data_IF_272652165475
#
_entry.id   IF_272652165475
#
_cell.length_a   1.000
_cell.length_b   1.000
_cell.length_c   1.000
_cell.angle_alpha   90.00
_cell.angle_beta   90.00
_cell.angle_gamma   90.00
#
_symmetry.space_group_name_H-M   'P 1'
#
loop_
_entity.id
_entity.type
_entity.pdbx_description
1 polymer ?
#
# COMPACT_ATOMS: atom_id res chain seq x y z
N UNK A 1 9.73 -18.58 -6.42
CA UNK A 1 9.38 -17.00 -5.65
C UNK A 1 8.11 -16.98 -6.49
N UNK A 2 6.92 -17.16 -5.57
CA UNK A 2 5.17 -16.80 -5.33
C UNK A 2 4.84 -15.95 -5.53
N UNK A 3 3.71 -15.25 -6.45
CA UNK A 3 3.02 -14.42 -6.44
C UNK A 3 1.91 -14.56 -5.50
N UNK A 4 1.21 -13.81 -4.59
CA UNK A 4 -0.33 -13.58 -4.34
C UNK A 4 -0.68 -12.37 -4.92
N UNK A 5 -2.00 -12.84 -5.56
CA UNK A 5 -3.15 -11.57 -5.67
C UNK A 5 -4.23 -11.32 -4.70
N UNK A 6 -4.21 -9.88 -3.88
CA UNK A 6 -4.78 -9.76 -3.16
C UNK A 6 -6.11 -8.42 -3.73
N UNK A 7 -7.21 -8.55 -4.01
CA UNK A 7 -7.76 -7.19 -4.08
C UNK A 7 -8.90 -6.64 -2.74
N UNK A 8 -9.44 -5.66 -2.63
CA UNK A 8 -10.29 -5.48 -1.68
C UNK A 8 -10.38 -3.65 -1.99
N UNK A 9 -10.88 -3.15 -0.42
CA UNK A 9 -11.35 -1.98 -0.03
C UNK A 9 -9.80 -1.25 1.12
N UNK A 10 -9.55 -0.26 0.82
CA UNK A 10 -8.51 0.10 1.74
C UNK A 10 -8.55 1.51 1.71
N UNK A 11 -7.60 2.23 2.27
CA UNK A 11 -7.01 3.82 2.40
C UNK A 11 -6.34 4.58 2.37
N UNK A 12 -5.96 5.01 2.08
CA UNK A 12 -4.58 6.18 1.82
C UNK A 12 -4.79 7.48 2.94
N UNK A 13 -3.73 7.27 3.07
CA UNK A 13 -3.38 8.64 3.85
C UNK A 13 -1.91 9.62 3.64
N UNK A 14 -1.92 10.44 4.00
CA UNK A 14 -0.70 11.42 4.05
C UNK A 14 0.24 11.20 5.31
N UNK A 15 1.60 11.03 4.69
CA UNK A 15 2.64 10.84 5.71
C UNK A 15 2.38 11.10 7.15
N UNK A 16 2.58 10.55 8.11
CA UNK A 16 1.95 11.54 9.67
C UNK A 16 1.06 12.32 9.83
N UNK A 17 -0.48 11.46 9.29
CA UNK A 17 -1.33 11.96 9.45
C UNK A 17 -2.09 10.44 9.19
N UNK A 18 -3.08 10.83 10.85
CA UNK A 18 -3.92 9.33 11.20
C UNK A 18 -5.25 9.68 10.06
N UNK A 19 -5.56 10.32 9.59
CA UNK A 19 -7.04 11.21 8.86
C UNK A 19 -6.87 10.44 7.85
N UNK A 20 -7.60 9.54 7.21
CA UNK A 20 -7.60 8.90 5.99
C UNK A 20 -8.17 10.23 4.80
N UNK A 21 -6.99 10.18 3.91
CA UNK A 21 -7.49 11.33 2.83
C UNK A 21 -8.44 10.60 1.51
N UNK A 22 -8.06 9.68 1.26
CA UNK A 22 -9.55 8.72 0.34
C UNK A 22 -9.35 7.07 0.61
N UNK A 23 -10.86 6.80 0.56
CA UNK A 23 -11.19 5.63 0.20
C UNK A 23 -10.94 5.08 -1.12
N UNK A 24 -10.59 3.92 -1.25
CA UNK A 24 -9.79 3.09 -2.27
C UNK A 24 -10.48 1.85 -2.76
N UNK A 25 -10.35 1.46 -3.84
CA UNK A 25 -10.44 0.14 -4.02
C UNK A 25 -8.71 -0.32 -4.90
N UNK A 26 -8.11 -1.52 -4.28
CA UNK A 26 -7.36 -2.00 -4.68
C UNK A 26 -7.19 -3.28 -5.64
N UNK A 27 -5.98 -3.92 -6.52
CA UNK A 27 -5.85 -4.86 -6.80
C UNK A 27 -4.30 -4.91 -6.55
N UNK A 28 -3.97 -5.71 -5.79
CA UNK A 28 -2.41 -5.86 -6.09
C UNK A 28 -1.50 -7.15 -6.04
N UNK A 29 -0.25 -7.56 -5.82
CA UNK A 29 0.55 -8.51 -6.16
C UNK A 29 1.44 -8.23 -5.42
N UNK A 30 1.62 -9.06 -4.74
CA UNK A 30 2.81 -9.51 -3.33
C UNK A 30 3.35 -10.59 -3.77
N UNK A 31 4.81 -10.19 -3.47
CA UNK A 31 5.94 -11.77 -3.62
C UNK A 31 6.00 -11.80 -2.27
N UNK A 32 6.15 -13.20 -2.09
CA UNK A 32 6.90 -13.91 -0.58
C UNK A 32 8.22 -13.35 -0.39
N UNK A 33 8.84 -12.79 1.11
CA UNK A 33 10.60 -13.02 1.04
C UNK A 33 11.28 -14.04 1.01
N UNK A 34 12.41 -13.89 0.40
CA UNK A 34 13.29 -15.30 0.38
C UNK A 34 14.61 -15.00 0.88
N UNK A 35 15.43 -16.13 0.94
CA UNK A 35 17.00 -15.94 2.05
C UNK A 35 18.10 -14.75 0.78
N UNK A 36 17.27 -14.59 -0.68
CA UNK A 36 18.16 -13.51 -1.45
C UNK A 36 17.38 -12.07 -1.70
N UNK A 37 15.80 -12.36 -1.48
CA UNK A 37 15.17 -10.80 -1.68
C UNK A 37 14.53 -10.49 -1.19
N UNK A 38 13.75 -9.31 -0.46
CA UNK A 38 13.02 -9.09 0.14
C UNK A 38 11.28 -9.40 -0.37
N UNK A 39 10.24 -9.21 0.36
CA UNK A 39 9.12 -9.25 0.06
C UNK A 39 8.75 -8.04 -0.70
N UNK A 40 7.89 -8.05 -2.09
CA UNK A 40 7.47 -6.44 -2.99
C UNK A 40 6.18 -6.66 -3.04
N UNK A 41 5.62 -5.56 -3.04
CA UNK A 41 4.09 -5.36 -3.51
C UNK A 41 4.15 -4.17 -4.47
N UNK A 42 2.81 -4.20 -5.51
CA UNK A 42 2.48 -3.47 -7.13
C UNK A 42 1.33 -4.03 -6.90
N UNK A 43 0.66 -2.63 -7.76
CA UNK A 43 -0.10 -3.17 -8.47
C UNK A 43 -1.10 -1.36 -8.81
N UNK A 44 -2.49 -1.91 -8.68
CA UNK A 44 -3.33 -0.97 -8.81
C UNK A 44 -4.39 -0.34 -7.29
N UNK A 45 -4.68 1.25 -7.73
CA UNK A 45 -5.39 1.83 -7.02
C UNK A 45 -6.66 2.65 -7.41
N UNK A 46 -7.49 2.38 -7.37
CA UNK A 46 -8.74 3.36 -7.32
C UNK A 46 -9.64 4.36 -6.64
N UNK A 47 -9.36 5.56 -7.22
CA UNK A 47 -9.80 6.56 -5.97
C UNK A 47 -11.22 7.37 -6.41
N UNK A 48 -12.47 7.94 -5.88
CA UNK A 48 -12.85 8.88 -5.87
C UNK A 48 -12.69 10.24 -5.83
N UNK A 49 -11.24 10.13 -5.32
CA UNK A 49 -10.62 11.76 -5.49
C UNK A 49 -9.30 11.43 -5.81
N UNK A 50 -8.80 12.86 -6.50
CA UNK A 50 -7.56 13.04 -7.02
C UNK A 50 -6.87 13.00 -6.22
N UNK A 51 -5.73 11.50 -6.28
CA UNK A 51 -4.19 12.10 -5.63
C UNK A 51 -3.60 12.15 -6.42
N UNK A 52 -2.47 13.07 -5.67
CA UNK A 52 -1.29 13.85 -6.11
C UNK A 52 -0.21 12.96 -6.22
N UNK A 53 0.60 12.71 -7.52
CA UNK A 53 2.01 12.31 -7.22
C UNK A 53 2.79 12.28 -6.08
N UNK A 54 3.18 11.45 -5.08
CA UNK A 54 3.60 11.62 -4.06
C UNK A 54 4.02 10.19 -3.57
N UNK A 55 4.66 9.61 -2.25
CA UNK A 55 4.85 9.06 -1.09
C UNK A 55 3.18 8.99 -0.01
N UNK A 56 2.65 7.90 -0.21
CA UNK A 56 1.68 8.17 0.98
C UNK A 56 1.76 6.87 1.83
N UNK A 57 0.67 6.24 2.78
CA UNK A 57 0.74 5.18 3.64
C UNK A 57 -0.47 4.45 3.06
N UNK A 58 0.03 3.28 2.77
CA UNK A 58 -1.67 2.75 2.34
C UNK A 58 -1.99 1.68 3.08
N UNK A 59 -3.05 1.52 3.72
CA UNK A 59 -4.13 0.33 4.53
C UNK A 59 -5.18 -0.36 3.76
N UNK A 60 -5.11 -1.85 3.64
CA UNK A 60 -5.66 -3.14 3.68
C UNK A 60 -7.14 -2.88 4.09
N UNK A 61 -7.80 -3.15 4.18
CA UNK A 61 -9.09 -2.99 4.98
C UNK A 61 -9.16 -4.30 6.00
N UNK A 62 -8.00 -5.13 6.05
CA UNK A 62 -7.70 -5.75 6.95
C UNK A 62 -6.37 -5.59 8.03
N UNK A 63 -6.04 -4.02 8.05
CA UNK A 63 -5.45 -3.31 8.68
C UNK A 63 -3.93 -3.25 8.21
N UNK A 64 -3.45 -3.40 7.42
CA UNK A 64 -1.89 -4.15 6.79
C UNK A 64 -1.95 -2.61 6.31
N UNK A 65 -0.68 -2.23 6.59
CA UNK A 65 -0.17 -0.87 6.22
C UNK A 65 1.34 -0.75 5.45
N UNK A 66 1.39 -0.07 4.62
CA UNK A 66 2.58 -0.03 3.79
C UNK A 66 2.98 1.45 3.41
N UNK A 67 4.10 1.93 2.78
CA UNK A 67 4.56 3.00 2.32
C UNK A 67 4.36 2.59 0.56
N UNK A 68 3.75 3.48 0.35
CA UNK A 68 3.04 3.78 -1.77
C UNK A 68 4.08 4.56 -2.30
N UNK A 69 3.88 5.00 -3.35
CA UNK A 69 4.66 5.59 -4.00
C UNK A 69 3.87 5.37 -5.19
N UNK A 70 2.64 6.85 -5.51
CA UNK A 70 1.51 6.57 -6.52
C UNK A 70 2.20 7.62 -7.43
N UNK A 71 1.72 6.74 -8.74
CA UNK A 71 2.09 7.34 -10.17
C UNK A 71 0.81 7.44 -11.03
N UNK A 72 0.23 9.01 -11.18
CA UNK A 72 -0.51 8.71 -12.14
C UNK A 72 -0.90 7.92 -13.62
N UNK A 73 -1.70 7.03 -13.81
CA UNK A 73 -1.83 6.49 -15.29
C UNK A 73 -2.23 7.63 -16.07
N UNK A 74 -3.68 8.23 -16.00
CA UNK A 74 -4.34 8.81 -16.36
C UNK A 74 -3.89 10.32 -16.56
N UNK A 75 -3.97 11.15 -17.70
CA UNK A 75 -3.87 12.45 -17.93
C UNK A 75 -4.57 13.72 -17.01
N UNK A 76 -3.40 14.59 -16.57
CA UNK A 76 -4.65 15.28 -16.36
C UNK A 76 -5.45 16.29 -17.12
N UNK A 77 -6.79 16.68 -16.53
CA UNK A 77 -7.82 17.55 -17.31
C UNK A 77 -8.65 16.78 -17.37
N UNK A 78 -9.23 15.60 -17.30
CA UNK A 78 -10.57 15.39 -17.34
C UNK A 78 -10.84 14.73 -16.02
N UNK A 79 -12.00 15.67 -15.66
CA UNK A 79 -12.66 14.88 -14.39
C UNK A 79 -13.27 13.76 -14.44
N UNK A 80 -12.43 12.46 -14.17
CA UNK A 80 -13.23 11.40 -14.13
C UNK A 80 -13.92 11.09 -12.60
N UNK A 81 -14.87 10.35 -13.02
CA UNK A 81 -15.78 9.93 -11.50
C UNK A 81 -14.52 8.84 -10.88
N UNK A 82 -13.57 8.22 -11.36
CA UNK A 82 -12.82 7.21 -10.82
C UNK A 82 -11.35 8.14 -11.57
N UNK A 83 -9.97 8.40 -10.54
CA UNK A 83 -9.16 7.82 -10.73
C UNK A 83 -8.67 6.39 -10.50
N UNK A 84 -7.61 6.32 -11.60
CA UNK A 84 -6.81 5.00 -11.12
C UNK A 84 -5.59 5.29 -11.32
N UNK A 85 -4.55 4.56 -10.56
CA UNK A 85 -3.12 4.62 -10.38
C UNK A 85 -2.44 3.34 -10.33
N UNK A 86 -1.01 3.54 -10.77
CA UNK A 86 -0.28 2.77 -10.63
C UNK A 86 0.80 2.46 -9.69
N UNK A 87 0.72 1.78 -8.90
CA UNK A 87 1.27 2.01 -6.93
C UNK A 87 2.45 0.75 -6.96
N UNK A 88 3.40 1.60 -6.45
CA UNK A 88 4.72 0.75 -5.77
C UNK A 88 4.75 0.63 -4.86
N UNK A 89 4.97 -0.24 -4.03
CA UNK A 89 4.89 -0.39 -2.63
C UNK A 89 6.39 -0.52 -2.28
N UNK A 90 6.65 0.22 -1.07
CA UNK A 90 8.01 0.21 -0.34
C UNK A 90 7.48 -0.63 1.04
N UNK A 91 8.82 -1.35 0.63
CA UNK A 91 9.10 -2.54 2.16
C UNK A 91 7.93 -3.64 1.93
N UNK A 92 7.75 -4.44 2.71
CA UNK A 92 6.41 -5.50 3.14
C UNK A 92 4.90 -4.80 3.38
N UNK A 93 4.34 -5.11 2.89
CA UNK A 93 2.66 -4.74 3.39
C UNK A 93 2.40 -5.81 4.50
N UNK A 94 2.09 -4.77 5.60
CA UNK A 94 1.71 -5.98 7.09
C UNK A 94 1.54 -4.87 8.11
N UNK A 95 1.10 -5.60 8.95
CA UNK A 95 0.90 -4.64 10.50
C UNK A 95 1.97 -4.10 10.33
N UNK A 96 1.73 -2.69 10.73
CA UNK A 96 3.13 -1.51 11.30
C UNK A 96 2.92 -2.52 12.81
N UNK A 97 1.85 -3.00 13.51
CA UNK A 97 2.64 -3.16 14.89
C UNK A 97 2.98 -4.18 15.34
N UNK A 98 3.96 -4.98 14.42
CA UNK A 98 5.00 -6.01 14.72
C UNK A 98 6.31 -5.47 14.68
N UNK A 99 6.84 -4.44 14.28
CA UNK A 99 8.26 -3.96 14.70
C UNK A 99 8.24 -3.06 16.24
N UNK A 100 7.24 -2.92 16.78
CA UNK A 100 7.67 -2.77 18.48
C UNK A 100 7.35 -4.04 19.35
N UNK A 101 7.19 -5.09 19.11
CA UNK A 101 6.61 -6.20 19.74
C UNK A 101 7.60 -7.58 19.92
N UNK A 102 8.82 -7.89 19.42
CA UNK A 102 9.86 -8.83 19.60
C UNK A 102 11.20 -8.26 20.31
N UNK A 103 10.29 -8.50 21.85
CA UNK A 103 11.82 -8.56 22.72
C UNK A 103 11.81 -10.22 22.54
N UNK A 104 13.06 -10.79 22.38
CA UNK A 104 13.85 -11.76 22.35
C UNK A 104 13.33 -12.55 23.70
N UNK A 105 12.45 -13.63 23.52
CA UNK A 105 12.35 -14.53 24.52
C UNK A 105 13.83 -15.20 25.15
N UNK A 106 14.36 -14.94 26.00
CA UNK A 106 15.47 -15.45 26.42
C UNK A 106 16.69 -15.67 25.68
N UNK A 107 17.64 -14.73 26.70
CA UNK A 107 19.01 -14.81 27.06
C UNK A 107 18.98 -15.62 28.46
N UNK A 108 18.80 -16.28 28.82
CA UNK A 108 19.46 -17.22 30.04
C UNK A 108 20.74 -16.99 30.60
#
# INVERSE_FOLDING_TARGET
MSIKYTNGSGHIYLKDVDKPLADVQYNLMETNPSQYTSAKWWGEITSSKELKPSEYIFETEDGRRGSVVISLITPPGRKLQKYRYLVNGRGTLGNLYSKYGQKKPGTL
#
